data_IF_276126932106
#
_entry.id   IF_276126932106
#
_cell.length_a   1.000
_cell.length_b   1.000
_cell.length_c   1.000
_cell.angle_alpha   90.00
_cell.angle_beta   90.00
_cell.angle_gamma   90.00
#
_symmetry.space_group_name_H-M   'P 1'
#
loop_
_entity.id
_entity.type
_entity.pdbx_description
1 polymer ?
#
# COMPACT_ATOMS: atom_id res chain seq x y z
N UNK A 1 55.07 4.17 11.23
CA UNK A 1 55.95 3.99 10.10
C UNK A 1 55.65 2.72 10.01
N UNK A 2 54.81 2.24 9.01
CA UNK A 2 54.79 1.67 7.71
C UNK A 2 54.32 2.43 6.67
N UNK A 3 54.89 1.91 5.74
CA UNK A 3 54.72 3.05 4.30
C UNK A 3 53.57 1.90 3.37
N UNK A 4 52.85 2.34 3.06
CA UNK A 4 52.73 1.43 1.57
C UNK A 4 52.15 2.20 0.48
N UNK A 5 53.75 2.44 -0.04
CA UNK A 5 53.26 3.79 -1.62
C UNK A 5 52.98 3.08 -2.65
N UNK A 6 52.01 3.41 -3.37
CA UNK A 6 51.54 3.48 -4.97
C UNK A 6 51.50 2.47 -5.57
N UNK A 7 50.31 2.13 -6.28
CA UNK A 7 50.25 1.95 -7.78
C UNK A 7 49.24 2.89 -8.55
N UNK A 8 49.50 3.49 -9.76
CA UNK A 8 48.63 4.46 -10.12
C UNK A 8 48.13 3.23 -11.22
N UNK A 9 46.51 3.58 -11.53
CA UNK A 9 46.08 3.80 -13.05
C UNK A 9 45.53 2.68 -13.11
N UNK A 10 44.04 2.45 -13.28
CA UNK A 10 43.25 1.45 -13.98
C UNK A 10 41.77 1.50 -13.79
N UNK A 11 41.38 2.46 -15.14
CA UNK A 11 39.68 2.56 -15.53
C UNK A 11 39.21 1.34 -15.57
N UNK A 12 39.04 0.77 -14.52
CA UNK A 12 38.21 -0.29 -14.57
C UNK A 12 36.55 -0.13 -14.10
N UNK A 13 35.65 -0.03 -15.31
CA UNK A 13 34.08 0.21 -14.50
C UNK A 13 33.89 -1.50 -13.46
N UNK A 14 34.25 -0.87 -12.23
CA UNK A 14 34.25 -2.48 -11.30
C UNK A 14 33.28 -2.06 -10.89
N UNK A 15 32.53 -3.44 -10.99
CA UNK A 15 30.55 -3.86 -10.93
C UNK A 15 30.98 -3.55 -9.22
N UNK A 16 29.86 -2.74 -9.10
CA UNK A 16 29.55 -2.55 -7.39
C UNK A 16 29.70 -3.49 -6.48
N UNK A 17 30.88 -3.73 -5.72
CA UNK A 17 30.91 -4.93 -5.13
C UNK A 17 29.56 -5.19 -3.86
N UNK A 18 29.30 -6.33 -3.52
CA UNK A 18 28.45 -6.85 -2.55
C UNK A 18 28.32 -6.10 -1.40
N UNK A 19 29.19 -5.35 -0.76
CA UNK A 19 29.40 -4.20 0.45
C UNK A 19 28.58 -3.34 0.31
N UNK A 20 28.54 -2.58 -1.09
CA UNK A 20 28.17 -1.09 -1.40
C UNK A 20 26.61 -1.23 -1.79
N UNK A 21 26.08 -2.83 -2.08
CA UNK A 21 24.53 -3.03 -1.74
C UNK A 21 23.85 -2.88 -1.05
N UNK A 22 25.02 -3.08 0.32
CA UNK A 22 24.73 -3.85 1.53
C UNK A 22 23.58 -2.07 2.58
N UNK A 23 22.64 -1.91 2.54
CA UNK A 23 22.11 -1.04 3.55
C UNK A 23 22.33 -0.96 4.67
N UNK A 24 23.36 0.18 5.10
CA UNK A 24 24.14 -0.11 6.74
C UNK A 24 22.96 1.06 7.82
N UNK A 25 22.01 1.85 6.92
CA UNK A 25 20.75 2.47 8.01
C UNK A 25 20.12 1.99 8.07
N UNK A 26 18.87 2.41 9.01
CA UNK A 26 18.08 2.25 10.12
C UNK A 26 16.61 1.23 9.19
N UNK A 27 16.84 -0.17 9.94
CA UNK A 27 15.52 -0.91 9.25
C UNK A 27 14.11 -0.48 9.40
N UNK A 28 14.05 0.56 10.24
CA UNK A 28 12.49 1.01 10.37
C UNK A 28 12.55 1.67 9.21
N UNK A 29 13.41 2.96 8.77
CA UNK A 29 13.03 3.97 7.91
C UNK A 29 13.27 3.40 6.49
N UNK A 30 14.04 2.02 6.55
CA UNK A 30 13.52 0.93 5.21
C UNK A 30 11.96 0.58 4.77
N UNK A 31 11.55 0.01 5.89
CA UNK A 31 10.41 -0.64 6.31
C UNK A 31 8.98 0.24 5.97
N UNK A 32 9.27 1.53 6.36
CA UNK A 32 8.57 2.83 6.03
C UNK A 32 8.38 3.13 5.06
N UNK A 33 9.89 3.21 4.24
CA UNK A 33 10.04 3.47 2.66
C UNK A 33 9.46 2.57 1.44
N UNK A 34 9.72 1.60 2.12
CA UNK A 34 8.21 0.35 1.24
C UNK A 34 7.50 0.43 1.49
N UNK A 35 6.93 0.67 2.71
CA UNK A 35 5.30 0.36 2.71
C UNK A 35 4.75 1.86 2.03
N UNK A 36 5.88 3.33 2.57
CA UNK A 36 4.73 4.37 1.91
C UNK A 36 4.91 3.70 0.33
N UNK A 37 6.14 3.26 -0.27
CA UNK A 37 6.10 3.13 -2.03
C UNK A 37 4.93 2.44 -2.57
N UNK A 38 4.65 0.66 -1.69
CA UNK A 38 3.30 -0.11 -1.99
C UNK A 38 1.95 1.02 -1.89
N UNK A 39 1.88 1.98 -0.39
CA UNK A 39 0.78 2.63 -0.80
C UNK A 39 0.34 3.74 -1.56
N UNK A 40 1.48 4.09 -2.27
CA UNK A 40 1.36 4.99 -3.38
C UNK A 40 0.67 4.24 -4.41
N UNK A 41 1.55 3.23 -4.91
CA UNK A 41 1.12 2.13 -5.95
C UNK A 41 0.03 2.20 -5.62
N UNK A 42 -0.61 1.20 -4.45
CA UNK A 42 -1.79 1.28 -4.00
C UNK A 42 -2.82 1.67 -4.47
N UNK A 43 -2.85 3.19 -4.02
CA UNK A 43 -3.87 4.24 -4.23
C UNK A 43 -4.42 4.25 -5.62
N UNK A 44 -2.94 4.67 -6.67
CA UNK A 44 -2.96 4.90 -7.72
C UNK A 44 -3.88 3.80 -8.41
N UNK A 45 -3.39 2.28 -8.56
CA UNK A 45 -4.29 1.17 -8.75
C UNK A 45 -6.20 0.95 -8.14
N UNK A 46 -6.14 1.59 -7.36
CA UNK A 46 -7.61 2.17 -6.53
C UNK A 46 -8.32 3.39 -7.36
N UNK A 47 -7.78 3.84 -8.39
CA UNK A 47 -7.86 5.52 -9.00
C UNK A 47 -7.79 6.33 -8.43
N UNK A 48 -7.07 6.40 -7.42
CA UNK A 48 -6.89 8.26 -6.73
C UNK A 48 -5.73 8.66 -7.62
N UNK A 49 -5.57 9.38 -7.76
CA UNK A 49 -4.46 10.77 -8.19
C UNK A 49 -3.61 11.03 -6.66
N UNK A 50 -2.08 11.01 -6.73
CA UNK A 50 -1.71 11.13 -5.68
C UNK A 50 -1.00 12.25 -6.10
N UNK A 51 -0.12 13.19 -5.26
CA UNK A 51 0.26 14.35 -5.61
C UNK A 51 1.36 13.80 -5.57
N UNK A 52 2.55 14.10 -6.81
CA UNK A 52 3.92 13.80 -6.57
C UNK A 52 4.21 12.38 -6.83
N UNK A 53 3.28 11.57 -7.61
CA UNK A 53 3.22 10.35 -7.14
C UNK A 53 4.75 10.10 -8.18
N UNK A 54 4.93 10.15 -9.27
CA UNK A 54 6.06 9.94 -10.19
C UNK A 54 7.26 10.16 -9.23
N UNK A 55 7.29 11.44 -8.46
CA UNK A 55 8.50 11.45 -7.88
C UNK A 55 8.67 10.31 -6.82
N UNK A 56 7.69 10.17 -5.46
CA UNK A 56 7.24 9.11 -4.64
C UNK A 56 7.80 8.01 -4.92
N UNK A 57 7.81 7.67 -6.43
CA UNK A 57 8.02 6.14 -6.73
C UNK A 57 8.97 5.98 -7.55
N UNK A 58 9.70 6.61 -8.14
CA UNK A 58 11.55 7.21 -8.42
C UNK A 58 12.23 7.32 -7.19
N UNK A 59 11.96 7.49 -6.06
CA UNK A 59 12.34 8.65 -5.13
C UNK A 59 13.50 7.35 -4.17
N UNK A 60 14.89 6.88 -4.22
CA UNK A 60 15.86 6.31 -3.66
C UNK A 60 15.41 5.64 -1.98
N UNK A 61 16.08 5.02 -1.74
CA UNK A 61 15.92 4.90 0.25
C UNK A 61 16.50 6.13 0.47
N UNK A 62 17.93 6.61 -0.05
CA UNK A 62 19.10 7.40 0.74
C UNK A 62 18.03 8.89 0.04
N UNK A 63 17.74 9.10 -0.27
CA UNK A 63 16.66 10.15 -0.80
C UNK A 63 15.53 10.51 0.15
N UNK A 64 14.83 9.46 0.40
CA UNK A 64 14.06 9.20 1.91
C UNK A 64 14.57 9.55 3.34
N UNK A 65 15.52 9.18 3.43
CA UNK A 65 16.28 9.36 4.74
C UNK A 65 16.77 10.99 4.55
N UNK A 66 17.13 11.21 3.59
CA UNK A 66 17.43 12.89 3.56
C UNK A 66 16.38 13.79 3.59
N UNK A 67 15.36 13.18 3.21
CA UNK A 67 14.05 13.95 3.43
C UNK A 67 13.55 13.71 4.51
N UNK A 68 13.40 12.31 5.30
CA UNK A 68 12.77 11.92 6.52
C UNK A 68 13.05 12.01 7.77
N UNK A 69 14.55 11.66 7.26
CA UNK A 69 15.73 11.14 8.38
C UNK A 69 16.08 9.95 8.80
N UNK A 70 16.67 9.20 9.31
CA UNK A 70 17.27 7.95 9.49
C UNK A 70 15.83 7.20 10.57
N UNK A 71 15.24 7.69 11.54
CA UNK A 71 13.50 7.87 12.34
C UNK A 71 12.96 8.84 11.58
N UNK A 72 12.04 8.61 10.58
CA UNK A 72 11.11 9.45 10.33
C UNK A 72 9.73 9.26 11.41
N UNK A 73 9.58 10.93 11.81
CA UNK A 73 7.99 10.92 12.51
C UNK A 73 6.94 10.49 11.50
N UNK A 74 6.06 9.58 11.92
CA UNK A 74 4.92 8.88 11.25
C UNK A 74 4.28 10.03 10.51
N UNK A 75 3.74 11.27 11.54
CA UNK A 75 3.24 12.28 10.91
C UNK A 75 3.57 13.15 9.83
N UNK A 76 4.75 13.22 9.21
CA UNK A 76 5.35 13.42 8.08
C UNK A 76 4.89 12.56 7.22
N UNK A 77 4.78 11.50 7.43
CA UNK A 77 4.20 9.83 6.19
C UNK A 77 3.22 10.38 5.77
N UNK A 78 2.34 11.17 6.72
CA UNK A 78 0.46 11.13 5.99
C UNK A 78 0.31 11.40 4.10
N UNK A 79 -0.31 10.68 3.76
CA UNK A 79 -0.65 10.96 2.16
C UNK A 79 -2.04 11.20 2.30
N UNK A 80 -2.44 12.23 1.60
CA UNK A 80 -3.80 12.00 1.20
C UNK A 80 -4.05 12.53 -0.42
N UNK A 81 -4.64 11.70 -1.18
CA UNK A 81 -4.66 11.86 -2.54
C UNK A 81 -6.71 11.96 -2.99
N UNK A 82 -6.71 12.50 -3.96
CA UNK A 82 -7.84 12.70 -4.90
C UNK A 82 -8.97 11.33 -5.48
N UNK A 83 -9.51 11.63 -5.63
CA UNK A 83 -10.08 10.10 -6.22
C UNK A 83 -10.34 10.94 -8.00
N UNK A 84 -9.84 10.01 -8.66
CA UNK A 84 -9.69 10.31 -10.48
C UNK A 84 -10.95 10.85 -11.23
N UNK A 85 -12.37 10.09 -10.48
CA UNK A 85 -13.48 10.47 -10.77
C UNK A 85 -13.82 11.36 -10.51
N UNK A 86 -13.85 12.09 -9.09
CA UNK A 86 -14.12 13.19 -8.14
C UNK A 86 -13.09 13.65 -7.48
N UNK A 87 -12.63 14.78 -7.23
CA UNK A 87 -11.38 15.50 -6.81
C UNK A 87 -11.87 15.63 -5.29
N UNK A 88 -12.81 15.73 -5.09
CA UNK A 88 -13.58 16.31 -3.94
C UNK A 88 -14.02 15.20 -2.73
N UNK A 89 -14.03 14.20 -3.33
CA UNK A 89 -13.23 12.55 -2.30
C UNK A 89 -12.32 12.29 -2.47
N UNK A 90 -11.87 11.84 -1.05
CA UNK A 90 -10.11 11.74 -0.30
C UNK A 90 -10.59 10.77 0.00
N UNK A 91 -9.08 10.03 -0.14
CA UNK A 91 -8.73 9.32 0.72
C UNK A 91 -7.34 9.72 1.22
N UNK A 92 -7.48 9.23 2.68
CA UNK A 92 -6.26 9.83 3.73
C UNK A 92 -5.76 8.14 4.18
N UNK A 93 -4.49 8.48 4.21
CA UNK A 93 -3.23 7.51 4.92
C UNK A 93 -2.48 8.08 6.03
N UNK A 94 -3.13 7.28 6.87
CA UNK A 94 -2.09 7.54 8.29
C UNK A 94 -1.02 6.32 8.93
N UNK A 95 0.27 6.51 9.33
CA UNK A 95 1.09 5.71 9.83
C UNK A 95 1.19 5.98 11.22
N UNK A 96 1.19 4.81 12.26
CA UNK A 96 1.17 4.65 13.22
C UNK A 96 2.34 4.21 14.04
N UNK A 97 3.27 5.07 15.28
CA UNK A 97 4.22 4.48 15.63
C UNK A 97 4.40 4.12 17.15
N UNK A 98 3.05 3.47 17.07
CA UNK A 98 2.39 3.09 18.71
C UNK A 98 2.59 1.46 19.06
N UNK A 99 3.61 1.30 19.38
CA UNK A 99 3.65 -0.20 19.45
C UNK A 99 2.58 -0.90 19.88
N UNK A 100 1.70 -0.62 20.37
CA UNK A 100 0.38 -1.02 20.48
C UNK A 100 -0.80 -0.03 20.75
N UNK A 101 -1.78 -0.32 19.65
CA UNK A 101 -2.78 0.68 19.51
C UNK A 101 -4.01 0.03 20.52
N UNK A 102 -4.32 0.78 21.54
CA UNK A 102 -5.11 0.88 22.62
C UNK A 102 -6.37 1.48 22.05
N UNK A 103 -7.80 1.32 23.06
CA UNK A 103 -9.07 1.94 22.47
C UNK A 103 -8.79 3.42 22.93
N UNK A 104 -7.95 3.71 23.79
CA UNK A 104 -8.01 5.64 23.58
C UNK A 104 -7.01 6.41 22.44
N UNK A 105 -5.83 5.55 22.29
CA UNK A 105 -5.26 5.90 20.75
C UNK A 105 -5.91 6.32 19.65
N UNK A 106 -6.55 5.17 19.50
CA UNK A 106 -7.57 4.76 18.26
C UNK A 106 -8.60 6.08 18.40
N UNK A 107 -9.46 6.41 19.55
CA UNK A 107 -10.34 7.63 19.50
C UNK A 107 -10.03 9.19 19.11
N UNK A 108 -8.46 8.90 20.14
CA UNK A 108 -7.89 9.69 19.49
C UNK A 108 -7.36 10.62 18.14
N UNK A 109 -6.40 9.34 17.78
CA UNK A 109 -6.12 8.95 16.15
C UNK A 109 -7.53 9.52 15.02
N UNK A 110 -9.12 8.89 15.17
CA UNK A 110 -9.52 9.34 14.89
C UNK A 110 -10.77 10.63 14.72
N UNK A 111 -10.06 11.14 15.93
CA UNK A 111 -10.79 12.52 15.99
C UNK A 111 -9.92 13.57 15.47
N UNK A 112 -8.47 13.41 15.51
CA UNK A 112 -7.70 13.86 14.23
C UNK A 112 -8.09 13.99 13.10
N UNK A 113 -8.86 13.77 12.50
CA UNK A 113 -9.45 13.15 10.95
C UNK A 113 -10.55 14.00 10.96
N UNK A 114 -9.86 15.51 10.34
CA UNK A 114 -11.18 16.73 9.75
C UNK A 114 -11.71 16.54 8.36
N UNK A 115 -13.09 17.04 8.07
CA UNK A 115 -13.64 16.57 6.87
C UNK A 115 -13.91 15.43 7.01
N UNK A 116 -14.61 14.92 7.57
CA UNK A 116 -14.58 13.63 7.39
C UNK A 116 -16.02 13.62 6.09
N UNK A 117 -16.90 13.89 6.07
CA UNK A 117 -17.44 14.09 4.80
C UNK A 117 -17.17 14.14 3.30
N UNK A 118 -15.74 14.46 2.79
CA UNK A 118 -14.67 14.89 2.54
C UNK A 118 -14.35 13.29 1.77
N UNK A 119 -13.76 12.53 2.94
CA UNK A 119 -13.21 11.41 3.32
C UNK A 119 -14.34 10.19 2.78
N UNK A 120 -13.68 9.65 1.66
CA UNK A 120 -14.34 8.10 1.57
C UNK A 120 -14.01 7.03 2.38
N UNK A 121 -12.66 7.43 2.53
CA UNK A 121 -11.80 5.87 3.55
C UNK A 121 -10.74 6.55 3.90
N UNK A 122 -10.22 5.99 5.02
CA UNK A 122 -9.37 6.23 5.65
C UNK A 122 -8.10 4.72 6.21
N UNK A 123 -6.84 5.15 5.80
CA UNK A 123 -5.95 3.57 5.72
C UNK A 123 -4.99 4.28 6.99
N UNK A 124 -4.97 3.00 7.87
CA UNK A 124 -4.29 2.84 8.83
C UNK A 124 -2.88 2.06 8.96
N UNK A 125 -2.48 2.09 8.73
CA UNK A 125 -0.47 1.45 8.86
C UNK A 125 -0.42 1.10 10.27
N UNK A 126 -0.22 0.11 10.52
CA UNK A 126 0.43 -0.15 11.81
C UNK A 126 1.54 -1.19 11.98
N UNK A 127 2.56 -0.30 12.82
CA UNK A 127 3.90 -0.94 12.91
C UNK A 127 3.68 -2.51 13.70
N UNK A 128 2.32 -2.59 14.50
CA UNK A 128 2.22 -3.83 15.18
C UNK A 128 0.62 -4.07 15.51
N UNK A 129 0.34 -5.20 16.39
CA UNK A 129 -0.86 -5.47 16.05
C UNK A 129 -1.66 -4.97 17.17
N UNK A 130 -3.06 -4.71 16.60
CA UNK A 130 -3.85 -3.99 17.05
C UNK A 130 -4.78 -4.60 18.18
N UNK A 131 -5.24 -4.62 19.19
CA UNK A 131 -6.15 -4.82 19.79
C UNK A 131 -7.53 -5.01 19.73
N UNK A 132 -8.30 -6.18 19.59
CA UNK A 132 -9.67 -6.48 19.36
C UNK A 132 -11.03 -5.32 19.72
N UNK A 133 -10.09 -4.59 20.78
CA UNK A 133 -11.11 -3.35 21.52
C UNK A 133 -11.18 -2.04 20.79
N UNK A 134 -9.72 -1.70 20.06
CA UNK A 134 -9.56 -0.80 19.17
C UNK A 134 -10.23 -1.10 17.75
N UNK A 135 -10.13 -2.06 17.25
CA UNK A 135 -10.37 -2.74 15.72
C UNK A 135 -12.12 -2.49 15.98
N UNK A 136 -12.71 -2.70 17.19
CA UNK A 136 -14.30 -2.21 17.11
C UNK A 136 -14.44 -0.73 17.11
N UNK A 137 -13.81 0.08 17.78
CA UNK A 137 -14.17 1.24 17.52
C UNK A 137 -13.55 2.04 15.82
N UNK A 138 -12.64 1.54 15.39
CA UNK A 138 -12.21 1.35 13.85
C UNK A 138 -13.42 1.25 13.40
N UNK A 139 -14.35 -0.34 12.97
CA UNK A 139 -15.28 -0.50 12.59
C UNK A 139 -16.83 0.17 12.75
N UNK A 140 -16.89 0.62 13.96
CA UNK A 140 -17.94 1.83 14.33
C UNK A 140 -18.09 3.39 13.61
N UNK A 141 -16.58 3.51 13.43
CA UNK A 141 -16.35 4.73 12.83
C UNK A 141 -17.25 4.81 11.50
N UNK A 142 -17.52 6.72 11.27
CA UNK A 142 -18.78 6.82 10.16
C UNK A 142 -17.94 6.64 9.07
N UNK A 143 -16.78 6.36 8.90
CA UNK A 143 -16.09 6.79 7.46
C UNK A 143 -15.79 5.47 7.54
N UNK A 144 -15.39 4.69 6.47
CA UNK A 144 -14.62 3.63 6.32
C UNK A 144 -12.85 3.29 6.84
N UNK A 145 -12.57 2.48 7.47
CA UNK A 145 -11.29 2.69 8.14
C UNK A 145 -10.87 1.25 7.73
N UNK A 146 -9.92 1.56 6.94
CA UNK A 146 -8.52 0.15 6.61
C UNK A 146 -7.75 -0.33 7.48
N UNK A 147 -7.66 -1.07 7.80
CA UNK A 147 -6.02 -1.30 8.98
C UNK A 147 -5.34 -2.73 7.68
N UNK A 148 -3.85 -2.06 7.77
CA UNK A 148 -2.79 -2.39 7.69
C UNK A 148 -1.90 -2.43 8.39
N UNK A 149 -1.23 -4.05 8.86
CA UNK A 149 -0.07 -3.95 9.19
C UNK A 149 1.33 -3.30 8.60
N UNK A 150 2.02 -3.07 8.75
CA UNK A 150 3.57 -2.88 8.04
C UNK A 150 3.89 -4.02 6.87
N UNK A 151 4.20 -4.97 7.64
CA UNK A 151 4.36 -6.25 7.09
C UNK A 151 3.67 -6.68 5.57
N UNK A 152 2.63 -6.42 5.45
CA UNK A 152 1.87 -6.06 4.67
C UNK A 152 1.95 -5.48 3.21
N UNK A 153 2.70 -4.47 3.76
CA UNK A 153 2.83 -3.49 2.58
C UNK A 153 4.58 -3.12 1.85
N UNK A 154 5.00 -4.53 2.87
CA UNK A 154 6.67 -4.27 2.57
C UNK A 154 7.47 -4.78 0.93
N UNK A 155 6.18 -5.48 0.39
CA UNK A 155 5.87 -6.17 -0.77
C UNK A 155 4.66 -5.21 -1.42
N UNK A 156 4.84 -5.32 -2.92
CA UNK A 156 3.34 -5.48 -3.75
C UNK A 156 3.28 -6.75 -3.98
N UNK A 157 2.16 -7.25 -3.44
CA UNK A 157 1.52 -8.27 -3.99
C UNK A 157 1.10 -8.40 -5.58
N UNK A 158 0.81 -7.43 -5.79
CA UNK A 158 -0.17 -7.31 -7.37
C UNK A 158 1.11 -7.81 -8.40
N UNK A 159 2.44 -7.56 -7.60
CA UNK A 159 3.69 -7.54 -9.12
C UNK A 159 4.35 -9.19 -9.00
N UNK A 160 3.66 -9.71 -8.12
CA UNK A 160 4.19 -10.91 -7.79
C UNK A 160 4.15 -11.65 -9.42
N UNK A 161 5.20 -12.64 -9.97
CA UNK A 161 5.42 -12.79 -11.29
C UNK A 161 4.09 -13.86 -11.87
N UNK A 162 3.35 -14.63 -10.58
CA UNK A 162 2.24 -15.57 -10.80
C UNK A 162 1.10 -14.90 -10.52
N UNK A 163 0.76 -13.64 -10.41
CA UNK A 163 -0.17 -12.73 -9.80
C UNK A 163 -1.26 -12.50 -11.27
N UNK A 164 -2.45 -13.28 -11.29
CA UNK A 164 -3.29 -12.54 -12.20
C UNK A 164 -3.77 -11.06 -12.40
N UNK A 165 -4.19 -10.40 -13.41
CA UNK A 165 -4.74 -9.15 -13.18
C UNK A 165 -6.22 -9.22 -12.77
N UNK A 166 -6.11 -8.39 -11.42
CA UNK A 166 -7.88 -7.87 -11.27
C UNK A 166 -8.29 -6.58 -11.71
N UNK A 167 -9.32 -7.00 -12.23
CA UNK A 167 -10.49 -5.58 -13.00
C UNK A 167 -11.60 -5.76 -12.07
N UNK A 168 -12.25 -4.21 -11.57
CA UNK A 168 -13.43 -4.22 -10.87
C UNK A 168 -14.18 -4.12 -11.61
N UNK A 169 -15.38 -4.85 -11.71
CA UNK A 169 -16.53 -4.68 -13.12
C UNK A 169 -17.58 -3.39 -12.28
N UNK A 170 -18.17 -2.65 -13.67
CA UNK A 170 -19.09 -1.88 -13.19
C UNK A 170 -20.52 -2.23 -13.29
N UNK A 171 -21.20 -1.80 -12.19
CA UNK A 171 -22.73 -2.10 -12.38
C UNK A 171 -23.43 -2.80 -13.68
N UNK A 172 -23.17 -1.92 -14.64
CA UNK A 172 -24.01 -2.47 -15.78
C UNK A 172 -23.12 -3.45 -16.78
N UNK A 173 -21.50 -3.29 -16.70
CA UNK A 173 -20.71 -4.98 -16.88
C UNK A 173 -21.20 -5.94 -16.03
N UNK A 174 -21.20 -5.86 -14.44
CA UNK A 174 -22.09 -6.87 -13.55
C UNK A 174 -23.52 -7.40 -14.09
N UNK A 175 -24.03 -6.49 -14.56
CA UNK A 175 -25.69 -6.77 -15.14
C UNK A 175 -25.37 -7.78 -16.42
N UNK A 176 -24.47 -7.23 -17.36
CA UNK A 176 -24.38 -7.84 -18.42
C UNK A 176 -23.76 -9.59 -17.99
N UNK A 177 -23.17 -9.26 -17.54
CA UNK A 177 -22.41 -10.74 -16.75
C UNK A 177 -23.67 -12.06 -16.29
N UNK A 178 -24.48 -11.17 -15.57
CA UNK A 178 -24.97 -12.37 -15.03
C UNK A 178 -26.37 -13.06 -16.02
N UNK A 179 -26.71 -11.48 -16.75
CA UNK A 179 -27.40 -12.09 -18.01
C UNK A 179 -26.74 -12.62 -19.30
N UNK A 180 -25.87 -12.75 -19.34
CA UNK A 180 -25.00 -14.03 -20.04
C UNK A 180 -24.68 -14.80 -20.04
N UNK A 181 -24.44 -15.27 -18.65
CA UNK A 181 -24.70 -16.40 -18.08
C UNK A 181 -25.82 -16.91 -17.41
N UNK A 182 -26.73 -16.47 -17.27
CA UNK A 182 -27.92 -16.80 -16.88
C UNK A 182 -27.26 -16.83 -14.81
N UNK A 183 -27.01 -16.59 -14.37
CA UNK A 183 -26.51 -16.55 -13.31
C UNK A 183 -26.93 -16.07 -12.16
N UNK A 184 -26.92 -15.84 -11.11
CA UNK A 184 -27.38 -15.24 -9.83
C UNK A 184 -25.59 -15.18 -9.04
N UNK A 185 -25.88 -13.85 -8.50
CA UNK A 185 -24.82 -13.47 -7.39
C UNK A 185 -24.29 -14.91 -6.62
N UNK A 186 -24.88 -15.63 -6.04
CA UNK A 186 -24.65 -16.71 -5.01
C UNK A 186 -24.25 -18.14 -5.65
N UNK A 187 -24.04 -17.98 -7.34
CA UNK A 187 -23.23 -19.02 -7.85
C UNK A 187 -21.93 -19.06 -8.63
N UNK A 188 -21.37 -17.48 -8.38
CA UNK A 188 -20.41 -16.86 -8.64
C UNK A 188 -19.48 -17.65 -7.53
N UNK A 189 -17.73 -17.73 -8.26
CA UNK A 189 -16.66 -18.21 -7.03
C UNK A 189 -16.73 -17.18 -5.82
N UNK A 190 -16.74 -17.25 -4.58
CA UNK A 190 -16.41 -16.22 -3.61
C UNK A 190 -15.17 -15.93 -3.20
N UNK A 191 -15.05 -14.66 -3.31
CA UNK A 191 -14.03 -14.10 -2.66
C UNK A 191 -13.89 -13.52 -1.12
N UNK A 192 -13.03 -14.13 -0.24
CA UNK A 192 -13.47 -13.20 0.86
C UNK A 192 -12.98 -12.12 1.06
N UNK A 193 -13.32 -10.98 2.31
CA UNK A 193 -13.12 -9.63 2.50
C UNK A 193 -11.79 -9.75 3.23
N UNK A 194 -11.38 -10.66 3.90
CA UNK A 194 -10.60 -10.61 4.40
C UNK A 194 -8.82 -11.01 3.91
N UNK A 195 -9.54 -11.60 2.29
CA UNK A 195 -8.20 -11.54 1.50
C UNK A 195 -7.51 -10.73 0.70
N UNK A 196 -6.14 -10.83 0.79
CA UNK A 196 -5.31 -10.05 0.71
C UNK A 196 -5.16 -9.19 -0.65
N UNK A 197 -5.85 -9.53 -1.73
CA UNK A 197 -6.41 -8.57 -2.98
C UNK A 197 -7.70 -7.95 -2.96
N UNK A 198 -8.53 -8.61 -1.65
CA UNK A 198 -9.56 -7.62 -1.35
C UNK A 198 -9.45 -6.42 -0.60
N UNK A 199 -8.86 -6.60 0.37
CA UNK A 199 -8.11 -5.55 0.97
C UNK A 199 -7.31 -4.95 0.33
N UNK A 200 -6.21 -5.31 -0.76
CA UNK A 200 -5.68 -4.31 -1.58
C UNK A 200 -6.23 -3.08 -2.54
N UNK A 201 -7.92 -3.58 -3.00
CA UNK A 201 -8.45 -3.38 -3.81
C UNK A 201 -9.36 -2.21 -3.52
N UNK A 202 -9.55 -2.60 -1.56
CA UNK A 202 -10.06 -2.09 -0.99
C UNK A 202 -12.16 -2.45 -1.34
N UNK A 203 -12.30 -3.55 -1.66
CA UNK A 203 -13.53 -4.62 -2.62
C UNK A 203 -14.29 -4.21 -0.85
N UNK A 204 -16.03 -4.48 -1.43
CA UNK A 204 -16.88 -4.28 -0.79
C UNK A 204 -17.93 -5.69 -1.29
N UNK A 205 -18.66 -5.77 -0.36
CA UNK A 205 -19.51 -7.23 -0.61
C UNK A 205 -20.16 -6.77 -1.67
N UNK A 206 -20.57 -7.86 -2.84
CA UNK A 206 -21.66 -7.56 -3.98
C UNK A 206 -20.85 -7.15 -5.13
N UNK A 207 -19.59 -6.57 -5.00
CA UNK A 207 -18.65 -6.61 -6.00
C UNK A 207 -18.12 -7.48 -6.50
N UNK A 208 -17.88 -7.38 -8.10
CA UNK A 208 -17.39 -8.53 -8.51
C UNK A 208 -16.41 -7.87 -9.76
N UNK A 209 -14.78 -8.94 -8.65
CA UNK A 209 -14.02 -9.01 -10.10
C UNK A 209 -13.63 -9.59 -11.03
N UNK A 210 -13.24 -9.34 -12.18
CA UNK A 210 -12.92 -10.28 -13.58
C UNK A 210 -11.39 -10.46 -12.89
N UNK A 211 -10.64 -11.95 -13.03
CA UNK A 211 -9.48 -12.46 -12.86
C UNK A 211 -9.28 -12.69 -14.21
N UNK A 212 -7.85 -12.04 -14.84
CA UNK A 212 -7.48 -12.72 -16.06
C UNK A 212 -6.07 -13.21 -15.67
N UNK A 213 -6.09 -14.28 -16.25
CA UNK A 213 -4.69 -15.34 -15.97
C UNK A 213 -3.94 -14.80 -17.38
N UNK A 214 -2.61 -14.37 -17.50
CA UNK A 214 -1.59 -14.50 -18.78
C UNK A 214 -1.20 -15.68 -18.76
N UNK A 215 -2.24 -16.12 -19.43
CA UNK A 215 -2.27 -17.69 -19.98
C UNK A 215 -0.77 -17.65 -21.45
N UNK A 216 0.40 -17.85 -20.93
CA UNK A 216 1.10 -18.64 -21.93
C UNK A 216 0.84 -20.56 -22.12
N UNK A 217 -0.25 -20.17 -22.81
CA UNK A 217 -0.93 -21.65 -23.71
C UNK A 217 0.66 -22.29 -24.49
N UNK A 218 1.24 -23.02 -24.27
CA UNK A 218 2.43 -23.92 -24.72
C UNK A 218 2.67 -25.22 -23.55
N UNK A 219 1.38 -26.13 -22.89
CA UNK A 219 2.07 -27.23 -22.76
C UNK A 219 2.19 -28.48 -23.73
N UNK A 220 3.06 -28.60 -24.11
CA UNK A 220 2.94 -29.88 -25.10
C UNK A 220 2.42 -31.04 -24.92
#
# INVERSE_FOLDING_TARGET
MEECIGMNGGGGTGEPCIASMVDYGSVESKRLYMARRTVVEMLIDRGYTVANAEVELSRTLSDFRAAFGEKPEVDQLRLIAGRASNPSRKILVLFSENIEIRKKNMVYLLSQIMNKEMLDRVILILQNKMNSYARKVADEHSVNVEIFPISDLLVNITKHVHMPKHEILTAEEKLQLLKKYAVENKQLPIMLENDAISRYYGLVKGQIVKVSYGGGGVIP
#
